data_IF_039556009829
#
_entry.id   IF_039556009829
#
_cell.length_a   1.000
_cell.length_b   1.000
_cell.length_c   1.000
_cell.angle_alpha   90.00
_cell.angle_beta   90.00
_cell.angle_gamma   90.00
#
_symmetry.space_group_name_H-M   'P 1'
#
loop_
_entity.id
_entity.type
_entity.pdbx_description
1 polymer ?
#
# COMPACT_ATOMS: atom_id res chain seq x y z
N UNK A 1 -11.12 0.62 -17.59
CA UNK A 1 -10.52 -1.16 -17.95
C UNK A 1 -9.15 -1.18 -17.08
N UNK A 2 -9.04 -2.24 -16.76
CA UNK A 2 -8.03 -2.40 -15.98
C UNK A 2 -6.51 -1.86 -16.04
N UNK A 3 -6.24 -2.21 -17.80
CA UNK A 3 -5.10 -1.45 -18.40
C UNK A 3 -4.98 0.06 -18.11
N UNK A 4 -6.02 0.87 -18.12
CA UNK A 4 -5.64 2.43 -18.21
C UNK A 4 -5.54 2.77 -16.44
N UNK A 5 -5.20 2.04 -16.08
CA UNK A 5 -5.35 2.46 -14.55
C UNK A 5 -3.65 2.21 -13.70
N UNK A 6 -3.61 2.72 -12.65
CA UNK A 6 -2.45 2.95 -11.87
C UNK A 6 -1.47 4.29 -12.12
N UNK A 7 -2.44 5.20 -12.52
CA UNK A 7 -2.03 6.66 -13.12
C UNK A 7 -0.70 6.98 -14.05
N UNK A 8 -0.04 7.97 -13.87
CA UNK A 8 0.85 8.42 -15.05
C UNK A 8 1.56 7.13 -14.56
N UNK A 9 2.13 6.35 -13.37
CA UNK A 9 3.03 4.95 -13.65
C UNK A 9 2.80 3.93 -13.85
N UNK A 10 1.53 3.96 -14.10
CA UNK A 10 1.28 2.38 -15.04
C UNK A 10 0.76 1.17 -13.98
N UNK A 11 0.08 0.28 -14.52
CA UNK A 11 -0.39 -0.73 -13.61
C UNK A 11 0.36 -1.94 -13.05
N UNK A 12 1.16 -2.16 -14.20
CA UNK A 12 1.91 -3.29 -14.02
C UNK A 12 1.45 -4.55 -13.97
N UNK A 13 2.35 -5.87 -13.04
CA UNK A 13 1.55 -7.33 -13.80
C UNK A 13 0.82 -7.39 -11.86
N UNK A 14 -0.12 -9.06 -12.25
CA UNK A 14 -1.02 -9.17 -11.22
C UNK A 14 0.14 -9.33 -9.92
N UNK A 15 -0.27 -9.10 -8.86
CA UNK A 15 0.52 -8.82 -7.52
C UNK A 15 0.56 -10.37 -6.77
N UNK A 16 0.91 -11.29 -7.46
CA UNK A 16 0.80 -12.89 -7.09
C UNK A 16 1.67 -13.11 -6.28
N UNK A 17 2.39 -12.64 -5.93
CA UNK A 17 3.61 -12.48 -4.88
C UNK A 17 3.17 -12.67 -3.79
N UNK A 18 2.29 -11.32 -3.47
CA UNK A 18 1.66 -10.77 -2.13
C UNK A 18 0.50 -11.33 -2.13
N UNK A 19 -0.61 -11.89 -3.03
CA UNK A 19 -1.70 -12.28 -2.78
C UNK A 19 -2.50 -13.04 -1.67
N UNK A 20 -1.58 -13.66 -0.88
CA UNK A 20 -1.87 -13.95 0.51
C UNK A 20 -2.13 -13.24 1.28
N UNK A 21 -1.67 -12.01 0.92
CA UNK A 21 -1.33 -10.88 1.80
C UNK A 21 -3.05 -10.03 1.53
N UNK A 22 -3.58 -9.94 0.76
CA UNK A 22 -4.38 -9.00 0.08
C UNK A 22 -5.81 -9.71 0.34
N UNK A 23 -6.64 -8.94 0.83
CA UNK A 23 -8.02 -9.03 0.20
C UNK A 23 -8.59 -8.56 -1.72
N UNK A 24 -9.20 -8.86 -2.27
CA UNK A 24 -8.93 -8.58 -3.72
C UNK A 24 -7.76 -8.83 -4.71
N UNK A 25 -7.88 -8.08 -5.76
CA UNK A 25 -6.88 -8.02 -6.62
C UNK A 25 -5.98 -6.88 -6.71
N UNK A 26 -4.26 -7.05 -6.38
CA UNK A 26 -3.85 -6.20 -6.43
C UNK A 26 -2.53 -6.20 -7.63
N UNK A 27 -2.18 -4.89 -8.22
CA UNK A 27 -1.00 -4.82 -9.35
C UNK A 27 -0.30 -4.33 -8.89
N UNK A 28 1.58 -4.86 -9.42
CA UNK A 28 2.80 -4.38 -8.59
C UNK A 28 3.50 -3.98 -10.00
N UNK A 29 3.87 -2.69 -9.76
CA UNK A 29 5.01 -2.36 -10.71
C UNK A 29 5.99 -1.94 -9.86
N UNK A 30 7.07 -2.59 -10.18
CA UNK A 30 8.46 -2.27 -9.54
C UNK A 30 9.23 -1.17 -10.56
N UNK A 31 9.61 0.31 -9.91
CA UNK A 31 10.03 1.39 -10.76
C UNK A 31 11.18 1.50 -10.33
N UNK A 32 11.72 0.91 -9.26
CA UNK A 32 13.29 1.22 -9.21
C UNK A 32 14.39 -0.19 -9.82
N UNK A 33 15.11 0.12 -9.82
CA UNK A 33 16.12 -1.18 -10.38
C UNK A 33 17.34 -1.69 -9.44
N UNK A 34 17.35 -2.94 -9.79
CA UNK A 34 18.55 -3.40 -8.70
C UNK A 34 19.63 -2.85 -8.72
N UNK A 35 19.81 -2.71 -7.02
CA UNK A 35 21.16 -1.77 -6.66
C UNK A 35 20.71 -0.45 -6.79
N UNK A 36 19.22 0.10 -6.64
CA UNK A 36 19.54 2.03 -6.03
C UNK A 36 19.05 1.53 -5.12
N UNK A 37 19.49 3.04 -4.68
CA UNK A 37 19.63 3.34 -3.21
C UNK A 37 17.72 3.54 -2.50
N UNK A 38 17.10 3.09 -3.05
CA UNK A 38 15.56 2.99 -2.83
C UNK A 38 14.88 1.50 -3.58
N UNK A 39 13.65 1.02 -2.95
CA UNK A 39 12.77 0.21 -3.36
C UNK A 39 11.37 1.58 -3.60
N UNK A 40 10.91 1.28 -5.08
CA UNK A 40 10.11 2.13 -5.35
C UNK A 40 9.37 1.34 -5.83
N UNK A 41 7.70 1.55 -5.83
CA UNK A 41 6.93 0.17 -6.24
C UNK A 41 5.39 0.90 -6.86
N UNK A 42 5.02 0.90 -7.67
CA UNK A 42 3.68 1.61 -7.55
C UNK A 42 2.63 0.35 -7.33
N UNK A 43 1.66 0.35 -6.62
CA UNK A 43 0.89 -0.90 -6.13
C UNK A 43 -0.10 -0.37 -6.60
N UNK A 44 -1.57 -0.83 -7.52
CA UNK A 44 -2.59 -0.53 -8.16
C UNK A 44 -3.78 -1.54 -7.07
N UNK A 45 -5.10 -0.95 -6.41
CA UNK A 45 -5.68 -1.90 -5.97
C UNK A 45 -7.39 -1.59 -6.56
N UNK A 46 -8.03 -3.03 -7.01
CA UNK A 46 -9.45 -3.33 -7.32
C UNK A 46 -10.34 -2.62 -6.24
N UNK A 47 -11.71 -1.69 -6.94
CA UNK A 47 -11.81 -1.88 -5.73
C UNK A 47 -12.40 -2.38 -4.75
N UNK A 48 -12.62 -2.57 -3.53
CA UNK A 48 -12.30 -2.96 -2.18
C UNK A 48 -11.19 -3.53 -1.94
N UNK A 49 -10.47 -4.06 -3.16
CA UNK A 49 -9.00 -4.50 -2.72
C UNK A 49 -7.91 -3.91 -1.32
N UNK A 50 -7.85 -4.42 -0.23
CA UNK A 50 -6.99 -3.62 0.87
C UNK A 50 -5.96 -5.05 0.93
N UNK A 51 -4.49 -4.22 1.64
CA UNK A 51 -3.81 -5.36 2.01
C UNK A 51 -4.41 -5.84 3.38
N UNK A 52 -3.84 -6.33 4.13
CA UNK A 52 -3.53 -7.53 5.74
C UNK A 52 -3.30 -6.08 6.20
N UNK A 53 -3.62 -5.95 7.83
CA UNK A 53 -2.60 -5.20 8.63
C UNK A 53 -1.32 -5.84 8.82
N UNK A 54 -0.26 -4.56 8.93
CA UNK A 54 0.91 -5.33 8.71
C UNK A 54 1.89 -4.07 9.42
N UNK A 55 3.47 -4.53 9.49
CA UNK A 55 4.07 -4.30 10.24
C UNK A 55 5.64 -3.85 9.20
N UNK A 56 5.84 -2.69 9.27
CA UNK A 56 7.50 -2.41 8.95
C UNK A 56 8.49 -2.77 10.15
N UNK A 57 9.03 -3.47 10.60
CA UNK A 57 10.04 -3.58 11.51
C UNK A 57 11.50 -3.22 11.51
N UNK A 58 12.21 -2.38 11.86
CA UNK A 58 13.44 -2.17 11.75
C UNK A 58 14.36 -1.48 13.20
N UNK A 59 15.16 -1.92 13.33
CA UNK A 59 16.16 -1.43 14.73
C UNK A 59 16.71 0.18 14.47
N UNK A 60 16.67 0.61 13.25
CA UNK A 60 16.46 1.74 13.00
C UNK A 60 16.38 2.34 11.55
N UNK A 61 16.08 3.67 11.69
CA UNK A 61 15.25 3.85 10.17
C UNK A 61 14.40 3.21 9.83
N UNK A 62 14.16 2.57 8.92
CA UNK A 62 12.98 2.02 8.05
C UNK A 62 11.63 2.72 7.88
N UNK A 63 10.60 2.03 7.87
CA UNK A 63 9.56 2.60 7.39
C UNK A 63 9.16 2.41 5.84
N UNK A 64 8.14 2.99 5.52
CA UNK A 64 7.52 3.45 3.99
C UNK A 64 6.59 4.68 4.20
N UNK A 65 7.18 5.06 2.53
CA UNK A 65 6.11 6.15 2.42
C UNK A 65 5.39 6.14 1.57
N UNK A 66 4.25 6.24 1.68
CA UNK A 66 3.08 6.30 0.14
C UNK A 66 2.72 7.45 -0.26
N UNK A 67 2.36 7.21 -1.46
CA UNK A 67 1.64 8.68 -2.44
C UNK A 67 0.75 8.35 -3.18
N UNK A 68 -0.29 8.72 -3.07
CA UNK A 68 -1.30 8.32 -3.82
C UNK A 68 -1.29 8.87 -5.14
N UNK A 69 -1.37 8.38 -6.32
CA UNK A 69 -1.16 8.96 -7.30
C UNK A 69 -2.22 8.68 -8.54
N UNK A 70 -3.30 7.97 -8.13
CA UNK A 70 -5.12 7.51 -8.99
C UNK A 70 -6.01 7.24 -8.07
N UNK A 71 -7.26 7.70 -8.09
CA UNK A 71 -8.06 6.95 -7.42
C UNK A 71 -8.36 7.43 -6.24
N UNK A 72 -9.04 6.69 -5.41
CA UNK A 72 -8.96 7.16 -3.86
C UNK A 72 -9.24 5.61 -3.17
N UNK A 73 -8.51 5.95 -1.99
CA UNK A 73 -8.24 4.64 -1.21
C UNK A 73 -8.29 5.40 0.65
N UNK A 74 -7.85 4.35 1.03
CA UNK A 74 -7.77 4.42 2.53
C UNK A 74 -6.19 4.00 3.06
N UNK A 75 -5.94 4.85 4.65
CA UNK A 75 -4.80 4.44 5.18
C UNK A 75 -5.59 4.40 6.53
N UNK A 76 -5.00 3.53 7.53
CA UNK A 76 -5.45 3.57 8.93
C UNK A 76 -4.44 2.59 9.61
N UNK A 77 -3.99 3.35 10.53
CA UNK A 77 -3.03 3.13 12.24
C UNK A 77 -4.00 2.67 12.44
N UNK A 78 -3.59 1.31 13.32
CA UNK A 78 -4.17 0.73 14.50
C UNK A 78 -4.63 1.80 15.50
N UNK A 79 -5.72 1.68 16.29
CA UNK A 79 -6.02 2.81 17.36
C UNK A 79 -6.43 3.94 16.84
N UNK A 80 -6.52 4.57 15.21
CA UNK A 80 -6.76 5.60 14.77
C UNK A 80 -7.81 5.15 13.48
N UNK A 81 -8.83 6.32 13.43
CA UNK A 81 -9.73 6.53 12.15
C UNK A 81 -9.07 6.10 10.67
N UNK A 82 -9.52 5.88 9.98
CA UNK A 82 -9.29 5.45 8.73
C UNK A 82 -9.01 6.98 8.21
N UNK A 83 -8.02 7.19 7.77
CA UNK A 83 -7.71 8.18 6.79
C UNK A 83 -7.97 8.49 5.00
N UNK A 84 -8.91 8.95 4.30
CA UNK A 84 -9.17 9.40 3.35
C UNK A 84 -7.74 9.72 2.41
N UNK A 85 -7.37 9.04 1.48
CA UNK A 85 -6.71 9.33 0.12
C UNK A 85 -6.70 9.72 -1.28
N UNK A 86 -6.50 11.08 -1.73
CA UNK A 86 -6.54 11.01 -2.72
C UNK A 86 -5.49 11.31 -3.44
N UNK A 87 -5.01 11.63 -4.96
CA UNK A 87 -3.96 11.94 -5.35
C UNK A 87 -3.08 13.24 -4.96
N UNK A 88 -1.94 12.78 -4.79
CA UNK A 88 -0.96 13.87 -4.53
C UNK A 88 -1.26 14.00 -2.67
N UNK A 89 -1.90 12.90 -1.81
CA UNK A 89 -1.93 13.07 -0.33
C UNK A 89 -0.76 11.63 -0.31
N UNK A 90 0.22 12.28 0.40
CA UNK A 90 1.19 11.44 0.95
C UNK A 90 1.14 11.19 2.30
N UNK A 91 1.50 9.90 2.90
CA UNK A 91 1.31 9.19 4.32
C UNK A 91 2.93 8.58 4.54
N UNK A 92 3.78 9.53 5.26
CA UNK A 92 4.74 9.05 6.16
C UNK A 92 4.85 7.66 7.18
N UNK A 93 5.12 6.45 7.24
CA UNK A 93 4.69 5.26 7.77
C UNK A 93 5.77 5.19 8.64
N UNK A 94 6.26 5.22 9.56
CA UNK A 94 7.02 4.66 10.41
C UNK A 94 7.23 3.74 10.93
N UNK A 95 8.92 2.60 10.92
CA UNK A 95 8.46 1.44 11.67
C UNK A 95 7.98 1.47 12.98
N UNK A 96 7.40 0.11 12.87
CA UNK A 96 6.55 -0.13 14.16
C UNK A 96 5.13 0.04 14.08
N UNK A 97 4.90 0.72 12.97
CA UNK A 97 3.40 1.04 13.05
C UNK A 97 2.57 0.25 12.48
N UNK A 98 1.65 -0.63 12.98
CA UNK A 98 0.67 -1.52 12.33
C UNK A 98 -0.64 -0.93 11.55
N UNK A 99 -0.78 -0.60 10.32
CA UNK A 99 -1.60 -0.26 9.62
C UNK A 99 -1.95 -0.86 8.28
N UNK A 100 -3.22 -1.16 7.62
CA UNK A 100 -3.16 -1.12 6.66
C UNK A 100 -3.53 0.01 5.35
N UNK A 101 -3.35 -0.03 3.99
CA UNK A 101 -3.72 0.67 3.24
C UNK A 101 -4.86 -0.43 1.82
N UNK A 102 -5.91 0.34 1.16
CA UNK A 102 -6.23 -0.07 0.24
C UNK A 102 -7.47 0.77 -0.61
N UNK A 103 -8.33 0.04 -1.96
CA UNK A 103 -9.28 1.25 -2.43
C UNK A 103 -10.08 1.50 -1.48
N UNK A 104 -10.74 2.50 -1.92
CA UNK A 104 -12.25 2.41 -1.47
C UNK A 104 -13.17 1.31 -2.20
N UNK A 105 -14.39 1.46 -1.42
CA UNK A 105 -15.70 0.15 -2.03
C UNK A 105 -15.78 0.40 -3.78
N UNK A 106 -15.68 1.82 -3.91
CA UNK A 106 -16.43 1.91 -5.60
C UNK A 106 -15.41 2.80 -6.07
N UNK A 107 -13.75 2.61 -6.09
CA UNK A 107 -12.73 3.32 -6.70
C UNK A 107 -11.39 2.17 -6.79
N UNK A 108 -10.72 2.63 -7.49
CA UNK A 108 -9.57 2.22 -7.84
C UNK A 108 -8.82 2.69 -7.21
N UNK A 109 -7.51 2.37 -6.99
CA UNK A 109 -6.66 3.03 -6.18
C UNK A 109 -5.03 2.60 -6.31
N UNK A 110 -4.05 3.88 -6.40
CA UNK A 110 -2.56 3.31 -6.60
C UNK A 110 -1.88 4.45 -5.97
N UNK A 111 -1.01 4.00 -5.09
CA UNK A 111 -0.15 4.72 -4.74
C UNK A 111 1.46 4.02 -4.76
N UNK A 112 2.41 5.33 -5.47
CA UNK A 112 3.89 5.19 -5.11
C UNK A 112 4.03 4.53 -3.83
N UNK A 113 5.02 3.71 -3.14
CA UNK A 113 5.62 3.04 -2.12
C UNK A 113 7.00 2.87 -2.36
N UNK A 114 7.20 3.60 -1.03
CA UNK A 114 8.94 3.96 -0.96
C UNK A 114 9.40 2.85 0.17
N UNK A 115 9.87 2.34 0.33
CA UNK A 115 10.73 1.80 1.24
C UNK A 115 11.77 2.52 1.54
N UNK A 116 11.86 2.98 3.15
CA UNK A 116 12.79 3.56 3.36
C UNK A 116 13.94 3.34 4.09
N UNK A 117 15.04 3.01 3.51
CA UNK A 117 16.16 2.30 4.38
C UNK A 117 16.66 2.14 5.78
N UNK A 118 16.91 0.58 6.68
CA UNK A 118 17.10 0.63 7.83
C UNK A 118 18.31 0.21 8.20
N UNK A 119 18.15 -0.70 9.47
CA UNK A 119 18.71 -1.61 9.68
C UNK A 119 17.91 -2.75 10.73
N UNK A 120 18.50 -3.73 10.43
CA UNK A 120 17.82 -5.58 10.81
C UNK A 120 16.25 -4.94 10.03
N UNK A 121 15.84 -4.57 9.21
CA UNK A 121 14.60 -4.83 8.58
C UNK A 121 13.75 -6.32 8.59
N UNK A 122 12.46 -6.14 8.44
CA UNK A 122 11.93 -7.14 8.19
C UNK A 122 9.91 -6.82 8.08
N UNK A 123 9.43 -7.38 7.71
CA UNK A 123 7.99 -7.37 7.48
C UNK A 123 7.17 -8.07 8.04
N UNK A 124 6.26 -8.01 8.99
CA UNK A 124 5.50 -9.01 9.52
C UNK A 124 3.85 -8.21 8.89
N UNK A 125 3.33 -9.73 8.53
CA UNK A 125 1.78 -9.59 8.21
C UNK A 125 0.95 -10.06 8.96
N UNK A 126 -0.02 -9.85 9.25
CA UNK A 126 -0.94 -9.73 10.35
C UNK A 126 -2.40 -10.18 10.23
N UNK A 127 -3.48 -9.85 10.71
CA UNK A 127 -4.81 -10.22 10.43
C UNK A 127 -5.36 -9.71 9.15
N UNK A 128 -6.29 -10.15 8.52
CA UNK A 128 -6.95 -9.26 7.31
C UNK A 128 -7.74 -8.13 7.91
N UNK A 129 -7.97 -7.14 7.04
CA UNK A 129 -8.82 -6.37 7.68
C UNK A 129 -10.08 -6.69 7.03
N UNK A 130 -10.86 -6.68 8.29
CA UNK A 130 -12.52 -7.45 8.18
C UNK A 130 -13.17 -6.49 7.77
N UNK A 131 -14.53 -7.10 7.52
CA UNK A 131 -15.44 -6.11 6.16
C UNK A 131 -16.43 -5.38 7.04
N UNK A 132 -16.45 -5.60 8.77
CA UNK A 132 -16.54 -4.59 9.61
C UNK A 132 -15.81 -3.44 9.79
N UNK A 133 -14.62 -3.89 9.95
CA UNK A 133 -13.53 -2.76 10.20
C UNK A 133 -13.18 -1.59 9.12
N UNK A 134 -13.45 -2.25 7.63
CA UNK A 134 -13.60 -1.57 5.99
C UNK A 134 -14.27 -0.58 6.26
N UNK A 135 -13.98 0.51 5.95
CA UNK A 135 -14.93 1.52 5.81
C UNK A 135 -15.76 1.47 4.47
N UNK A 136 -17.11 1.75 5.21
CA UNK A 136 -18.70 1.61 3.93
C UNK A 136 -17.96 2.69 2.89
N UNK A 137 -17.20 3.97 3.17
CA UNK A 137 -17.31 4.59 1.81
C UNK A 137 -15.93 5.42 1.55
#
# INVERSE_FOLDING_TARGET
DAENRGGFFGLGEPNDAYAKYFTGQSYLKVLSKKGDPLTICNVTFEPGCRNFWHIHHAKQGGGQVIICVDGEGWYQEEGKAPQSLVPGDIVEIPAGVKHWHGAKKHSWFSHLAFEIPGTETSNEWCEPVTDDAYPQD
#
